data_IF_600942685976
#
_entry.id   IF_600942685976
#
_cell.length_a   1.000
_cell.length_b   1.000
_cell.length_c   1.000
_cell.angle_alpha   90.00
_cell.angle_beta   90.00
_cell.angle_gamma   90.00
#
_symmetry.space_group_name_H-M   'P 1'
#
loop_
_entity.id
_entity.type
_entity.pdbx_description
1 polymer ?
#
# COMPACT_ATOMS: atom_id res chain seq x y z
N UNK A 1 -12.30 21.31 -0.25
CA UNK A 1 -11.64 21.29 0.61
C UNK A 1 -10.90 20.09 1.31
N UNK A 2 -9.95 19.88 1.64
CA UNK A 2 -8.33 19.21 2.38
C UNK A 2 -8.52 17.41 2.18
N UNK A 3 -8.95 16.94 1.81
CA UNK A 3 -8.32 15.27 1.36
C UNK A 3 -7.27 14.86 1.40
N UNK A 4 -5.97 15.75 1.08
CA UNK A 4 -5.01 15.52 0.88
C UNK A 4 -4.04 15.93 2.22
N UNK A 5 -4.99 16.40 3.43
CA UNK A 5 -4.89 16.85 4.56
C UNK A 5 -4.82 15.43 5.34
N UNK A 6 -6.26 14.39 5.24
CA UNK A 6 -6.30 13.54 6.02
C UNK A 6 -5.81 12.66 5.64
N UNK A 7 -5.19 12.50 4.53
CA UNK A 7 -3.86 11.47 4.36
C UNK A 7 -2.58 11.47 5.20
N UNK A 8 -2.27 12.74 4.67
CA UNK A 8 -0.97 13.40 5.71
C UNK A 8 -0.85 12.93 7.45
N UNK A 9 -2.16 13.36 7.57
CA UNK A 9 -2.57 13.74 9.30
C UNK A 9 -2.93 11.83 9.76
N UNK A 10 -3.62 11.28 8.99
CA UNK A 10 -4.06 9.54 8.80
C UNK A 10 -2.57 8.90 9.21
N UNK A 11 -1.33 9.06 8.28
CA UNK A 11 -0.28 8.15 8.28
C UNK A 11 0.50 8.65 9.67
N UNK A 12 0.46 10.08 9.95
CA UNK A 12 1.49 10.08 11.28
C UNK A 12 0.33 9.54 12.61
N UNK A 13 -1.01 9.35 12.67
CA UNK A 13 -1.42 8.77 13.79
C UNK A 13 -0.95 6.98 13.37
N UNK A 14 -0.96 6.63 11.94
CA UNK A 14 -0.72 4.93 12.21
C UNK A 14 0.69 4.88 12.36
N UNK A 15 1.51 5.53 11.79
CA UNK A 15 3.22 6.16 12.27
C UNK A 15 2.75 5.37 13.63
N UNK A 16 2.45 6.56 14.39
CA UNK A 16 2.48 6.68 15.77
C UNK A 16 2.08 4.85 16.92
N UNK A 17 1.29 4.61 15.97
CA UNK A 17 0.23 3.37 16.55
C UNK A 17 1.19 2.21 16.38
N UNK A 18 1.92 2.08 15.23
CA UNK A 18 2.76 1.39 14.67
C UNK A 18 4.02 1.31 15.84
N UNK A 19 4.92 2.20 16.11
CA UNK A 19 5.77 2.53 17.12
C UNK A 19 5.36 1.96 18.31
N UNK A 20 4.37 1.97 18.99
CA UNK A 20 4.17 1.94 19.90
C UNK A 20 3.77 0.36 20.38
N UNK A 21 3.49 -0.29 19.24
CA UNK A 21 2.93 -1.71 19.49
C UNK A 21 4.18 -2.51 19.79
N UNK A 22 4.52 -4.00 20.42
CA UNK A 22 5.36 -4.76 20.49
C UNK A 22 5.41 -5.50 18.92
N UNK A 23 7.02 -5.33 18.92
CA UNK A 23 7.46 -5.90 17.86
C UNK A 23 7.24 -7.76 17.99
N UNK A 24 6.56 -8.84 17.05
CA UNK A 24 6.81 -10.20 16.98
C UNK A 24 7.49 -10.53 16.09
N UNK A 25 7.78 -11.37 15.99
CA UNK A 25 8.43 -12.44 14.88
C UNK A 25 6.70 -12.92 14.15
N UNK A 26 6.95 -13.99 13.20
CA UNK A 26 5.77 -14.71 13.13
C UNK A 26 6.26 -15.91 13.68
N UNK A 27 7.41 -16.46 14.16
CA UNK A 27 7.45 -17.23 14.84
C UNK A 27 6.68 -17.73 15.95
N UNK A 28 6.43 -16.49 17.08
CA UNK A 28 6.35 -15.85 18.31
C UNK A 28 5.30 -15.28 18.69
N UNK A 29 4.12 -15.15 17.66
CA UNK A 29 3.19 -14.08 17.72
C UNK A 29 2.15 -14.98 18.00
N UNK A 30 1.54 -14.74 19.17
CA UNK A 30 0.36 -15.27 19.98
C UNK A 30 -0.99 -15.19 18.98
N UNK A 31 -1.51 -15.82 18.98
CA UNK A 31 -2.78 -16.08 18.43
C UNK A 31 -4.01 -14.39 18.68
N UNK A 32 -4.91 -14.17 17.96
CA UNK A 32 -5.45 -13.11 18.64
C UNK A 32 -5.27 -11.76 19.40
N UNK A 33 -3.61 -12.01 19.08
CA UNK A 33 -3.27 -10.71 19.47
C UNK A 33 -2.72 -9.58 18.48
N UNK A 34 -2.86 -8.02 18.86
CA UNK A 34 -2.32 -7.22 18.35
C UNK A 34 -0.97 -7.45 18.34
N UNK A 35 0.18 -7.70 17.04
CA UNK A 35 1.01 -7.54 16.90
C UNK A 35 1.77 -6.78 15.61
N UNK A 36 2.88 -6.06 16.06
CA UNK A 36 3.82 -5.55 14.66
C UNK A 36 4.82 -6.77 14.20
N UNK A 37 4.44 -6.93 13.18
CA UNK A 37 5.20 -7.71 12.57
C UNK A 37 5.83 -7.32 11.32
N UNK A 38 7.14 -7.68 11.28
CA UNK A 38 8.02 -7.31 10.27
C UNK A 38 8.46 -7.82 9.27
N UNK A 39 8.88 -7.87 7.35
CA UNK A 39 8.95 -9.20 7.09
C UNK A 39 9.28 -8.34 5.47
N UNK A 40 9.13 -9.12 4.60
CA UNK A 40 9.79 -9.06 2.91
C UNK A 40 7.88 -9.02 2.13
N UNK A 41 7.88 -8.45 1.35
CA UNK A 41 6.45 -8.73 0.63
C UNK A 41 7.39 -9.94 -0.65
N UNK A 42 6.56 -11.03 -0.39
CA UNK A 42 6.29 -12.07 -1.61
C UNK A 42 5.01 -12.35 -1.82
N UNK A 43 5.12 -12.74 -3.47
CA UNK A 43 3.78 -12.97 -4.31
C UNK A 43 3.04 -14.15 -3.77
N UNK A 44 1.62 -14.22 -3.77
CA UNK A 44 0.84 -15.32 -3.26
C UNK A 44 -0.09 -15.88 -4.82
N UNK A 45 0.84 -17.02 -5.21
CA UNK A 45 0.59 -17.55 -6.43
C UNK A 45 0.88 -16.89 -7.34
N UNK A 46 -0.06 -16.55 -8.72
CA UNK A 46 0.33 -15.40 -9.71
C UNK A 46 -0.25 -14.30 -9.54
N UNK A 47 -0.43 -13.86 -7.96
CA UNK A 47 -1.10 -12.15 -8.00
C UNK A 47 0.12 -11.40 -7.96
N UNK A 48 0.23 -10.99 -8.89
CA UNK A 48 1.12 -9.49 -9.03
C UNK A 48 0.21 -8.79 -9.84
N UNK A 49 0.41 -6.92 -9.30
CA UNK A 49 0.09 -5.68 -10.08
C UNK A 49 1.10 -5.47 -10.80
N UNK A 50 0.74 -4.79 -11.98
CA UNK A 50 1.90 -3.49 -12.20
C UNK A 50 1.27 -2.40 -12.21
N UNK A 51 2.54 -1.36 -11.31
CA UNK A 51 2.18 -0.15 -11.28
C UNK A 51 1.63 0.79 -12.38
N UNK A 52 1.02 1.23 -12.46
CA UNK A 52 0.25 1.94 -13.82
C UNK A 52 1.21 3.20 -14.08
N UNK A 53 1.85 3.67 -13.71
CA UNK A 53 3.18 4.58 -13.72
C UNK A 53 4.24 4.29 -13.78
N UNK A 54 4.77 4.08 -13.03
CA UNK A 54 6.54 3.17 -13.13
C UNK A 54 6.31 1.83 -13.88
N UNK A 55 5.28 0.99 -14.01
CA UNK A 55 5.36 -0.07 -14.54
C UNK A 55 5.88 -1.57 -13.99
N UNK A 56 6.58 -0.94 -12.45
CA UNK A 56 7.28 -2.12 -11.35
C UNK A 56 6.09 -3.05 -10.75
N UNK A 57 6.38 -4.54 -10.86
CA UNK A 57 5.22 -5.11 -10.08
C UNK A 57 5.36 -4.95 -8.96
N UNK A 58 4.57 -4.96 -8.09
CA UNK A 58 3.50 -4.75 -7.10
C UNK A 58 2.74 -5.21 -6.81
N UNK A 59 2.42 -5.47 -5.08
CA UNK A 59 1.06 -6.16 -4.21
C UNK A 59 0.11 -4.88 -4.11
N UNK A 60 0.55 -3.78 -4.27
CA UNK A 60 -0.42 -2.81 -4.21
C UNK A 60 0.11 -1.56 -4.62
N UNK A 61 -0.53 -0.43 -5.29
CA UNK A 61 -0.05 0.94 -5.52
C UNK A 61 -1.39 1.53 -5.75
N UNK A 62 -0.61 2.76 -5.21
CA UNK A 62 -1.68 4.07 -5.24
C UNK A 62 -1.23 5.29 -5.68
N UNK A 63 -1.60 5.71 -7.05
CA UNK A 63 -1.54 7.15 -7.51
C UNK A 63 -2.77 8.18 -7.41
N UNK A 64 -2.29 9.10 -7.05
CA UNK A 64 -2.88 10.71 -6.73
C UNK A 64 -2.17 11.70 -8.08
N UNK A 65 -3.69 12.10 -8.71
CA UNK A 65 -3.38 13.24 -9.45
C UNK A 65 -3.57 14.47 -8.86
N UNK A 66 -2.57 15.56 -9.15
CA UNK A 66 -3.19 17.03 -8.52
C UNK A 66 -2.90 18.31 -9.77
N UNK A 67 -3.77 19.16 -9.85
CA UNK A 67 -3.19 20.34 -10.84
C UNK A 67 -3.00 21.38 -9.85
N UNK A 68 -1.63 21.78 -10.58
CA UNK A 68 -0.99 22.90 -10.27
C UNK A 68 -1.45 24.06 -11.11
N UNK A 69 -2.65 25.17 -11.08
CA UNK A 69 -2.70 26.82 -11.47
C UNK A 69 -1.75 27.32 -11.02
N UNK A 70 -0.93 27.92 -11.71
CA UNK A 70 -0.49 28.97 -11.99
C UNK A 70 -1.30 30.39 -12.29
N UNK A 71 -1.34 30.82 -11.20
CA UNK A 71 -2.21 32.24 -11.44
C UNK A 71 -1.68 33.30 -11.62
N UNK A 72 -1.43 34.47 -12.41
CA UNK A 72 -0.80 35.23 -12.97
C UNK A 72 -0.54 36.66 -11.31
N UNK A 73 -1.43 36.14 -10.38
CA UNK A 73 -1.93 38.03 -9.74
C UNK A 73 -1.44 37.45 -8.18
N UNK A 74 -1.07 36.20 -7.75
CA UNK A 74 -0.62 36.37 -6.35
C UNK A 74 0.22 34.92 -6.15
N UNK A 75 1.79 35.35 -5.76
CA UNK A 75 2.60 34.04 -5.41
C UNK A 75 2.23 32.63 -5.02
N UNK A 76 0.96 32.56 -4.90
CA UNK A 76 0.47 31.18 -4.16
C UNK A 76 -0.01 30.27 -5.58
N UNK A 77 1.25 29.08 -5.49
CA UNK A 77 0.87 27.97 -5.96
C UNK A 77 -0.37 27.07 -5.43
N UNK A 78 -1.40 27.17 -6.31
CA UNK A 78 -2.60 26.31 -5.19
C UNK A 78 -2.09 24.91 -5.82
N UNK A 79 -2.40 24.05 -5.18
CA UNK A 79 -2.58 22.71 -5.50
C UNK A 79 -4.07 22.18 -5.72
N UNK A 80 -4.87 21.48 -6.60
CA UNK A 80 -6.01 20.91 -6.28
C UNK A 80 -5.80 19.73 -6.60
N UNK A 81 -6.76 18.43 -5.76
CA UNK A 81 -6.61 17.28 -5.76
C UNK A 81 -7.86 16.69 -7.08
N UNK A 82 -7.14 16.05 -7.53
CA UNK A 82 -8.32 15.40 -8.96
C UNK A 82 -9.00 14.10 -8.65
N UNK A 83 -7.82 13.15 -8.14
CA UNK A 83 -8.40 11.99 -7.97
C UNK A 83 -7.07 10.99 -7.25
N UNK A 84 -7.76 10.22 -7.23
CA UNK A 84 -6.58 8.93 -6.47
C UNK A 84 -6.94 7.38 -7.51
N UNK A 85 -6.23 7.01 -7.90
CA UNK A 85 -6.50 5.76 -8.23
C UNK A 85 -5.64 4.52 -7.31
N UNK A 86 -6.43 3.35 -7.20
CA UNK A 86 -5.59 2.47 -6.14
C UNK A 86 -6.19 0.81 -6.45
N UNK A 87 -4.95 -0.40 -6.73
CA UNK A 87 -5.50 -1.44 -6.26
C UNK A 87 -4.46 -2.18 -5.49
N UNK A 88 -4.67 -3.69 -5.07
CA UNK A 88 -4.74 -4.45 -4.22
C UNK A 88 -4.94 -5.97 -4.64
N UNK A 89 -3.71 -6.40 -3.73
CA UNK A 89 -3.66 -8.07 -3.84
C UNK A 89 -3.28 -9.23 -2.75
N UNK A 90 -3.58 -9.87 -2.25
CA UNK A 90 -3.70 -10.56 -1.40
C UNK A 90 -2.18 -11.22 -1.78
N UNK A 91 -0.96 -10.92 -0.62
CA UNK A 91 0.27 -11.55 -0.73
C UNK A 91 0.96 -12.24 0.31
N UNK A 92 2.37 -12.64 0.64
CA UNK A 92 3.00 -12.89 1.15
C UNK A 92 4.13 -12.24 2.18
N UNK A 93 4.11 -12.20 3.51
CA UNK A 93 4.78 -11.66 4.44
C UNK A 93 5.96 -13.00 4.59
N UNK A 94 7.03 -12.88 4.26
CA UNK A 94 8.02 -13.43 4.61
C UNK A 94 9.00 -12.74 5.92
N UNK A 95 8.90 -13.68 6.46
CA UNK A 95 9.70 -12.97 8.19
C UNK A 95 11.49 -14.58 8.54
N UNK A 96 12.08 -14.20 7.65
CA UNK A 96 12.97 -15.38 8.13
C UNK A 96 11.97 -17.09 7.40
N UNK A 97 12.16 -17.70 8.36
CA UNK A 97 11.17 -19.50 7.50
C UNK A 97 10.18 -18.86 7.93
N UNK A 98 9.13 -18.41 8.22
CA UNK A 98 7.94 -18.16 8.39
C UNK A 98 6.95 -16.95 7.26
N UNK A 99 6.00 -17.45 6.82
CA UNK A 99 5.38 -16.91 5.78
C UNK A 99 3.88 -16.61 6.51
N UNK A 100 3.42 -15.09 6.28
CA UNK A 100 1.52 -15.14 6.55
C UNK A 100 1.32 -14.57 5.22
N UNK A 101 0.17 -14.96 5.55
CA UNK A 101 -0.99 -14.44 4.42
C UNK A 101 -1.38 -13.21 4.49
N UNK A 102 -1.35 -11.77 3.88
CA UNK A 102 -1.90 -10.80 4.25
C UNK A 102 -3.09 -10.81 2.80
N UNK A 103 -3.86 -10.43 3.31
CA UNK A 103 -5.33 -9.56 2.47
C UNK A 103 -5.39 -8.22 2.89
N UNK A 104 -5.08 -7.70 1.92
CA UNK A 104 -5.09 -6.29 2.58
C UNK A 104 -5.90 -5.53 2.09
N UNK A 105 -7.26 -6.28 1.87
CA UNK A 105 -8.69 -6.19 1.95
C UNK A 105 -9.04 -5.08 3.06
N UNK A 106 -9.65 -4.03 2.68
CA UNK A 106 -10.20 -2.83 4.41
C UNK A 106 -8.79 -2.57 5.07
N UNK A 107 -7.51 -2.70 4.72
CA UNK A 107 -6.15 -1.86 5.49
C UNK A 107 -5.78 -0.73 5.29
N UNK A 108 -5.36 -0.25 6.15
CA UNK A 108 -4.95 1.33 6.08
C UNK A 108 -3.39 0.81 5.35
N UNK A 109 -2.64 1.56 4.31
CA UNK A 109 -1.70 1.31 3.89
C UNK A 109 -1.05 2.84 4.06
N UNK A 110 0.14 2.91 4.26
CA UNK A 110 1.02 3.95 4.40
C UNK A 110 2.55 3.29 3.23
N UNK A 111 2.25 3.77 2.10
CA UNK A 111 3.54 4.01 1.26
C UNK A 111 4.00 4.92 0.75
N UNK A 112 5.63 5.20 0.67
CA UNK A 112 6.02 6.58 0.22
C UNK A 112 5.38 6.77 -1.44
N UNK A 113 5.74 8.00 -1.67
CA UNK A 113 4.92 8.51 -3.24
C UNK A 113 6.70 8.48 -3.96
N UNK A 114 7.42 7.58 -4.17
CA UNK A 114 8.65 7.20 -4.80
C UNK A 114 8.68 7.12 -6.55
N UNK A 115 7.61 7.46 -6.89
CA UNK A 115 6.98 7.61 -7.91
C UNK A 115 7.00 9.02 -8.80
N UNK A 116 7.40 10.08 -8.95
CA UNK A 116 6.69 11.43 -9.36
C UNK A 116 6.89 12.05 -11.03
N UNK A 117 5.91 11.86 -11.52
CA UNK A 117 6.24 12.83 -12.78
C UNK A 117 4.76 13.51 -13.17
N UNK A 118 5.41 14.85 -14.14
CA UNK A 118 4.33 15.85 -14.11
C UNK A 118 3.66 15.96 -15.69
N UNK A 119 2.71 16.93 -16.42
CA UNK A 119 2.68 17.14 -17.32
C UNK A 119 2.06 18.71 -17.11
N UNK A 120 2.38 19.42 -18.11
CA UNK A 120 1.97 20.84 -18.67
C UNK A 120 0.64 20.86 -18.48
N UNK A 121 -0.32 19.99 -19.27
CA UNK A 121 -1.47 19.93 -19.40
C UNK A 121 -1.80 18.42 -19.45
N UNK A 122 -3.22 18.15 -20.32
CA UNK A 122 -3.55 16.63 -20.72
C UNK A 122 -2.97 16.19 -21.91
N UNK A 123 -2.86 17.38 -22.71
CA UNK A 123 -2.21 16.84 -24.23
C UNK A 123 -0.93 16.47 -24.12
N UNK A 124 -0.26 16.82 -23.76
CA UNK A 124 1.62 16.79 -23.43
C UNK A 124 1.80 15.17 -22.45
N UNK A 125 0.94 14.66 -21.48
CA UNK A 125 0.74 13.84 -20.59
C UNK A 125 1.22 12.53 -21.51
N UNK A 126 1.85 11.30 -20.87
CA UNK A 126 2.75 9.79 -21.06
C UNK A 126 1.50 9.43 -22.00
N UNK A 127 1.43 8.31 -22.58
CA UNK A 127 0.43 7.16 -22.48
C UNK A 127 -0.02 6.73 -21.09
N UNK A 128 0.93 6.42 -20.46
CA UNK A 128 0.36 5.67 -19.05
C UNK A 128 -0.66 6.77 -18.47
N UNK A 129 -0.19 8.18 -18.42
CA UNK A 129 -0.68 9.37 -17.39
C UNK A 129 -2.32 9.58 -18.49
N UNK A 130 -2.24 9.59 -20.08
CA UNK A 130 -3.41 9.63 -20.17
C UNK A 130 -4.43 8.90 -20.00
N UNK A 131 -4.08 6.88 -19.65
CA UNK A 131 -4.47 6.20 -19.51
C UNK A 131 -5.12 6.18 -18.28
N UNK A 132 -4.71 6.59 -17.28
CA UNK A 132 -4.88 7.23 -15.84
C UNK A 132 -6.42 8.40 -16.20
N UNK A 133 -6.06 9.45 -16.89
CA UNK A 133 -6.68 10.56 -16.87
C UNK A 133 -8.08 10.31 -17.38
N UNK A 134 -8.01 9.12 -18.56
CA UNK A 134 -9.61 8.13 -19.23
C UNK A 134 -10.05 7.66 -18.19
N UNK A 135 -9.07 6.59 -17.53
CA UNK A 135 -10.12 5.87 -16.22
C UNK A 135 -11.02 6.93 -15.20
N UNK A 136 -10.35 8.23 -15.27
CA UNK A 136 -10.89 8.95 -13.68
C UNK A 136 -12.33 9.80 -14.28
N UNK A 137 -12.27 9.65 -16.45
CA UNK A 137 -13.06 10.94 -16.86
C UNK A 137 -12.62 12.48 -16.97
N UNK A 138 -11.04 12.71 -16.64
CA UNK A 138 -10.48 13.72 -16.35
C UNK A 138 -9.82 14.73 -17.59
N UNK A 139 -10.06 13.99 -19.01
CA UNK A 139 -9.55 14.22 -20.07
C UNK A 139 -10.63 15.14 -20.89
N UNK A 140 -11.93 15.92 -19.96
CA UNK A 140 -12.85 16.55 -20.46
C UNK A 140 -13.30 17.63 -19.17
N UNK A 141 -12.38 17.96 -18.33
CA UNK A 141 -13.04 18.84 -17.10
C UNK A 141 -11.93 19.98 -18.14
N UNK A 142 -12.45 21.32 -17.24
CA UNK A 142 -11.72 22.89 -17.65
C UNK A 142 -10.90 22.97 -17.60
N UNK A 143 -9.87 22.43 -16.62
CA UNK A 143 -8.67 22.89 -16.14
C UNK A 143 -7.97 22.13 -17.42
N UNK A 144 -7.86 21.16 -18.27
CA UNK A 144 -7.30 19.94 -19.07
C UNK A 144 -6.29 21.15 -19.81
N UNK A 145 -6.38 22.38 -20.08
CA UNK A 145 -6.07 22.92 -20.94
C UNK A 145 -5.14 24.01 -20.06
N UNK A 146 -5.23 24.33 -18.90
CA UNK A 146 -4.39 25.34 -17.98
C UNK A 146 -3.64 25.04 -17.11
N UNK A 147 -4.10 23.97 -16.69
CA UNK A 147 -3.15 23.55 -15.22
C UNK A 147 -2.15 22.74 -15.63
N UNK A 148 -1.05 22.45 -14.92
CA UNK A 148 0.00 21.50 -15.11
C UNK A 148 -0.13 20.59 -14.09
N UNK A 149 -0.03 19.30 -14.58
CA UNK A 149 -0.56 18.12 -13.20
C UNK A 149 0.51 17.25 -12.69
N UNK A 150 0.51 17.11 -12.07
CA UNK A 150 1.37 16.30 -10.77
C UNK A 150 0.50 14.22 -10.62
N UNK A 151 1.49 13.92 -10.97
CA UNK A 151 1.44 12.45 -10.83
C UNK A 151 2.01 12.10 -9.71
N UNK A 152 1.71 11.15 -8.40
CA UNK A 152 2.30 10.68 -7.29
C UNK A 152 2.16 9.52 -7.18
N UNK A 153 2.95 8.46 -7.47
CA UNK A 153 2.78 6.84 -7.36
C UNK A 153 3.19 6.60 -6.27
N UNK A 154 2.73 5.56 -5.41
CA UNK A 154 3.57 4.87 -4.16
C UNK A 154 3.18 3.45 -4.12
N UNK A 155 3.72 2.46 -4.07
CA UNK A 155 3.45 1.37 -4.08
C UNK A 155 4.18 0.51 -2.83
N UNK A 156 3.89 -1.22 -2.73
CA UNK A 156 3.91 -1.77 -2.09
C UNK A 156 4.89 -2.85 -3.16
N UNK A 157 6.52 -2.74 -3.58
CA UNK A 157 7.17 -3.91 -4.27
C UNK A 157 7.52 -5.22 -3.95
N UNK A 158 7.82 -5.93 -4.72
CA UNK A 158 8.38 -7.44 -4.31
C UNK A 158 9.48 -6.94 -3.75
N UNK A 159 9.44 -7.98 -2.54
CA UNK A 159 10.61 -7.83 -2.31
C UNK A 159 10.89 -6.65 -1.25
N UNK A 160 10.18 -5.68 -0.77
CA UNK A 160 10.36 -4.56 -0.24
C UNK A 160 9.96 -4.97 1.25
N UNK A 161 10.94 -4.48 2.37
CA UNK A 161 10.80 -4.70 4.00
C UNK A 161 9.70 -4.29 4.33
N UNK A 162 8.91 -4.18 4.91
CA UNK A 162 7.34 -3.81 5.16
C UNK A 162 7.38 -4.08 6.82
N UNK A 163 5.92 -3.29 7.27
CA UNK A 163 5.61 -3.52 8.56
C UNK A 163 3.93 -3.77 8.48
N UNK A 164 3.76 -5.02 9.13
CA UNK A 164 2.05 -5.17 9.29
C UNK A 164 1.42 -5.16 10.46
N UNK A 165 0.74 -4.08 10.85
CA UNK A 165 -0.36 -4.39 12.28
C UNK A 165 -1.37 -4.98 12.30
N UNK A 166 -1.72 -6.19 12.89
CA UNK A 166 -3.04 -6.67 12.85
C UNK A 166 -2.98 -7.69 13.93
N UNK A 167 -4.31 -8.51 13.58
CA UNK A 167 -4.28 -9.71 14.75
C UNK A 167 -3.81 -10.50 13.67
N UNK A 168 -3.69 -11.67 13.92
CA UNK A 168 -3.27 -12.94 13.14
C UNK A 168 -3.91 -13.90 13.64
N UNK A 169 -4.81 -14.82 12.57
CA UNK A 169 -5.71 -15.85 12.42
C UNK A 169 -4.59 -17.20 11.98
N UNK A 170 -4.51 -17.95 12.71
CA UNK A 170 -3.85 -19.57 12.29
C UNK A 170 -5.47 -19.93 11.38
N UNK A 171 -5.07 -20.19 10.17
CA UNK A 171 -5.46 -21.19 9.06
C UNK A 171 -4.48 -22.61 8.32
N UNK A 172 -5.04 -23.71 8.60
CA UNK A 172 -4.39 -24.85 7.41
C UNK A 172 -3.84 -24.06 6.33
N UNK A 173 -2.00 -24.65 6.48
CA UNK A 173 -1.59 -23.91 5.14
C UNK A 173 -1.58 -25.02 3.83
N UNK A 174 -2.44 -24.57 2.68
CA UNK A 174 -2.84 -25.44 1.63
C UNK A 174 -1.54 -26.29 0.84
N UNK A 175 -0.52 -25.39 0.84
CA UNK A 175 0.95 -25.77 0.57
C UNK A 175 1.95 -26.55 1.87
N UNK A 176 1.95 -26.74 2.60
CA UNK A 176 2.35 -27.62 4.22
C UNK A 176 2.37 -29.00 4.07
N UNK A 177 4.04 -29.27 3.29
CA UNK A 177 3.75 -31.13 3.57
C UNK A 177 3.23 -31.77 4.70
N UNK A 178 2.83 -32.38 4.92
CA UNK A 178 2.30 -32.84 6.47
C UNK A 178 4.17 -33.76 6.47
N UNK A 179 4.96 -33.83 7.93
CA UNK A 179 5.58 -34.60 8.39
C UNK A 179 5.43 -35.68 8.66
N UNK A 180 5.80 -37.30 8.08
CA UNK A 180 4.75 -37.94 8.67
C UNK A 180 5.07 -38.64 9.44
N UNK A 181 4.01 -38.82 10.77
CA UNK A 181 4.24 -38.97 11.89
C UNK A 181 2.69 -38.56 12.31
N UNK A 182 2.23 -39.69 13.65
CA UNK A 182 1.22 -40.39 14.07
C UNK A 182 0.70 -39.30 14.77
N UNK A 183 0.59 -37.98 14.78
CA UNK A 183 -0.11 -36.54 15.29
C UNK A 183 0.47 -35.42 14.11
N UNK A 184 -0.87 -35.84 12.71
CA UNK A 184 -0.69 -34.65 12.07
C UNK A 184 -1.45 -33.94 12.39
N UNK A 185 -0.72 -32.91 12.98
CA UNK A 185 -1.40 -31.32 13.05
C UNK A 185 -1.12 -30.61 11.34
N UNK A 186 -2.23 -30.16 10.86
CA UNK A 186 -2.50 -29.48 9.92
C UNK A 186 -0.91 -28.44 10.04
N UNK A 187 -0.03 -28.17 9.26
CA UNK A 187 0.77 -27.21 9.02
C UNK A 187 -0.15 -25.80 9.10
N UNK A 188 -0.16 -24.80 10.19
CA UNK A 188 -0.87 -23.86 10.06
C UNK A 188 -0.23 -22.56 9.28
N UNK A 189 -0.43 -21.24 9.03
CA UNK A 189 -0.09 -20.20 8.94
C UNK A 189 -0.89 -19.05 9.40
N UNK A 190 -0.17 -18.12 9.55
CA UNK A 190 -0.89 -16.67 10.12
C UNK A 190 -1.77 -16.44 8.70
N UNK A 191 -2.82 -15.70 8.87
CA UNK A 191 -3.59 -15.03 7.59
C UNK A 191 -3.84 -13.49 8.74
N UNK A 192 -3.35 -12.48 8.19
CA UNK A 192 -3.76 -11.21 8.50
C UNK A 192 -4.77 -10.82 7.68
N UNK A 193 -5.96 -10.11 8.12
CA UNK A 193 -7.12 -10.00 7.29
C UNK A 193 -7.66 -8.30 8.57
N UNK A 194 -8.15 -7.18 7.56
CA UNK A 194 -8.47 -6.00 8.41
C UNK A 194 -9.85 -6.60 9.17
N UNK A 195 -10.26 -5.94 10.33
CA UNK A 195 -11.61 -6.76 11.01
C UNK A 195 -11.83 -5.15 11.89
N UNK A 196 -13.06 -5.42 12.37
CA UNK A 196 -13.45 -4.16 13.24
C UNK A 196 -12.65 -4.45 14.53
N UNK A 197 -12.42 -5.70 15.19
CA UNK A 197 -11.45 -5.29 16.12
C UNK A 197 -9.98 -5.47 16.15
N UNK A 198 -9.57 -5.69 15.29
CA UNK A 198 -8.22 -5.58 14.48
C UNK A 198 -7.45 -5.32 13.39
N UNK A 199 -7.71 -3.72 12.98
CA UNK A 199 -7.52 -3.11 12.14
C UNK A 199 -6.16 -3.62 11.40
N UNK A 200 -6.41 -3.93 10.26
CA UNK A 200 -5.08 -3.98 9.95
C UNK A 200 -4.41 -2.61 9.12
N UNK A 201 -2.82 -2.46 9.49
CA UNK A 201 -2.35 -1.43 9.13
C UNK A 201 -0.82 -2.26 8.59
N UNK A 202 -0.28 -1.62 7.08
CA UNK A 202 1.01 -1.76 6.26
C UNK A 202 1.58 -0.20 5.92
N UNK A 203 2.64 -0.68 6.21
CA UNK A 203 3.49 -0.02 6.41
C UNK A 203 5.28 -0.31 5.60
N UNK A 204 5.34 0.77 4.24
CA UNK A 204 6.63 0.52 3.94
C UNK A 204 8.00 1.27 4.36
N UNK A 205 7.82 2.18 5.65
CA UNK A 205 8.48 3.28 6.36
C UNK A 205 9.41 2.60 6.87
N UNK A 206 10.80 2.45 6.48
CA UNK A 206 12.27 2.06 6.73
C UNK A 206 12.36 2.69 8.17
N UNK A 207 11.87 4.10 8.70
CA UNK A 207 11.50 4.50 9.95
C UNK A 207 11.16 4.35 11.10
N UNK A 208 10.19 3.30 10.83
CA UNK A 208 9.50 2.45 11.65
C UNK A 208 9.74 0.71 11.85
N UNK A 209 11.04 0.72 11.24
CA UNK A 209 11.94 -0.97 10.99
C UNK A 209 12.63 -0.86 12.02
N UNK A 210 13.92 0.57 12.47
CA UNK A 210 14.97 0.57 13.08
C UNK A 210 14.46 0.21 14.56
N UNK A 211 13.56 0.04 15.14
CA UNK A 211 13.72 0.34 16.46
C UNK A 211 12.45 -0.99 17.21
#
# INVERSE_FOLDING_TARGET
MSDGWRERYASWRLRRKLRRTPRYSLAELPEDTVARVGGHVRILGDNVLTAPLSGRPCVYYSVTIRARAHFMVAAETFQEYLATSQDQVSFLLEDGAHHAVIDPTNARISCERDHRSTSKAAFDATPAQRELLERHNLMHQDWWNTASLEYLEGILAVDEPILVLGGGTREPDPGGMSVAGYREAARTRYRFASTKRFPLMISDDRKAQTQ
#
